data_IF_606261207618
#
_entry.id   IF_606261207618
#
_cell.length_a   1.000
_cell.length_b   1.000
_cell.length_c   1.000
_cell.angle_alpha   90.00
_cell.angle_beta   90.00
_cell.angle_gamma   90.00
#
_symmetry.space_group_name_H-M   'P 1'
#
loop_
_entity.id
_entity.type
_entity.pdbx_description
1 polymer ?
#
# COMPACT_ATOMS: atom_id res chain seq x y z
N UNK A 1 10.78 64.24 7.84
CA UNK A 1 11.62 63.26 8.27
C UNK A 1 11.34 62.77 9.26
N UNK A 2 10.72 61.71 9.32
CA UNK A 2 10.51 60.69 10.25
C UNK A 2 12.12 59.79 10.67
N UNK A 3 12.43 60.22 11.71
CA UNK A 3 13.84 59.00 12.25
C UNK A 3 13.32 57.48 12.79
N UNK A 4 13.55 56.61 11.98
CA UNK A 4 13.42 55.39 12.28
C UNK A 4 14.05 55.21 13.59
N UNK A 5 13.85 54.31 14.53
CA UNK A 5 14.37 54.38 15.87
C UNK A 5 15.16 53.41 16.00
N UNK A 6 16.49 53.52 16.09
CA UNK A 6 17.44 52.57 16.39
C UNK A 6 17.52 50.92 16.85
N UNK A 7 16.47 51.34 17.42
CA UNK A 7 16.08 50.28 18.41
C UNK A 7 15.34 48.61 17.69
N UNK A 8 14.15 49.49 16.69
CA UNK A 8 13.87 48.85 15.47
C UNK A 8 14.76 48.46 14.40
N UNK A 9 15.91 49.48 14.13
CA UNK A 9 17.23 48.65 13.15
C UNK A 9 18.09 47.43 13.92
N UNK A 10 18.38 47.49 15.07
CA UNK A 10 18.68 46.20 16.32
C UNK A 10 18.42 45.10 16.02
N UNK A 11 16.80 45.78 16.67
CA UNK A 11 15.88 43.83 16.29
C UNK A 11 15.58 43.16 15.48
N UNK A 12 16.02 44.28 13.92
CA UNK A 12 15.92 43.31 12.63
C UNK A 12 17.01 42.99 12.16
N UNK A 13 18.31 43.56 12.59
CA UNK A 13 19.51 42.85 12.50
C UNK A 13 19.99 41.69 13.65
N UNK A 14 19.03 41.66 14.78
CA UNK A 14 19.42 39.88 15.13
C UNK A 14 18.40 39.24 14.80
N UNK A 15 17.18 39.36 14.01
CA UNK A 15 15.84 38.65 13.43
C UNK A 15 16.56 38.18 12.41
N UNK A 16 17.46 38.53 11.44
CA UNK A 16 17.95 38.13 10.29
C UNK A 16 19.18 37.21 10.31
N UNK A 17 20.53 37.39 11.79
CA UNK A 17 21.32 36.68 12.06
C UNK A 17 20.70 35.61 13.11
N UNK A 18 19.80 35.47 13.07
CA UNK A 18 19.21 33.87 14.15
C UNK A 18 18.57 33.14 12.89
N UNK A 19 18.36 32.92 11.54
CA UNK A 19 17.74 32.40 10.48
C UNK A 19 18.41 31.34 11.10
N UNK A 20 17.65 29.79 11.62
CA UNK A 20 18.09 28.73 12.02
C UNK A 20 18.16 27.79 10.15
N UNK A 21 19.47 27.71 9.59
CA UNK A 21 19.65 26.92 8.20
C UNK A 21 18.12 26.18 8.10
N UNK A 22 17.69 26.05 7.26
CA UNK A 22 16.39 25.20 7.04
C UNK A 22 17.33 23.66 6.79
N UNK A 23 16.53 22.81 7.46
CA UNK A 23 17.53 21.15 7.42
C UNK A 23 17.77 20.79 6.12
N UNK A 24 18.16 20.59 5.24
CA UNK A 24 19.10 20.10 4.13
C UNK A 24 17.51 18.94 3.70
N UNK A 25 16.92 18.41 4.12
CA UNK A 25 16.07 17.95 3.80
C UNK A 25 14.79 18.88 2.98
N UNK A 26 14.99 20.20 3.29
CA UNK A 26 13.54 20.60 2.88
C UNK A 26 14.04 21.38 1.59
N UNK A 27 15.26 20.99 1.10
CA UNK A 27 15.74 21.29 -0.36
C UNK A 27 15.88 20.25 -1.23
N UNK A 28 15.59 18.89 -0.73
CA UNK A 28 15.82 17.66 -1.63
C UNK A 28 14.44 18.02 -2.00
N UNK A 29 14.16 17.86 -3.41
CA UNK A 29 12.87 17.64 -4.69
C UNK A 29 12.18 16.32 -4.26
N UNK A 30 10.84 16.98 -4.36
CA UNK A 30 10.12 15.33 -3.34
C UNK A 30 10.37 14.42 -4.22
N UNK A 31 10.35 14.80 -5.78
CA UNK A 31 10.65 13.44 -6.79
C UNK A 31 12.31 12.98 -6.29
N UNK A 32 13.47 13.07 -6.08
CA UNK A 32 14.19 12.88 -5.49
C UNK A 32 14.05 11.81 -4.41
N UNK A 33 13.18 12.71 -3.44
CA UNK A 33 12.94 11.96 -2.42
C UNK A 33 11.93 10.57 -2.67
N UNK A 34 11.38 10.50 -2.91
CA UNK A 34 10.76 9.04 -3.50
C UNK A 34 11.48 8.17 -3.97
N UNK A 35 12.32 8.88 -4.85
CA UNK A 35 13.33 7.42 -5.72
C UNK A 35 14.66 6.96 -4.24
N UNK A 36 14.55 7.96 -3.62
CA UNK A 36 15.34 7.90 -2.81
C UNK A 36 14.61 6.58 -1.85
N UNK A 37 13.31 7.07 -1.27
CA UNK A 37 12.46 5.70 -0.64
C UNK A 37 12.15 4.62 -2.06
N UNK A 38 12.01 4.57 -2.97
CA UNK A 38 11.49 3.38 -3.58
C UNK A 38 12.92 2.60 -3.60
N UNK A 39 14.36 2.97 -3.77
CA UNK A 39 15.61 2.46 -3.48
C UNK A 39 16.26 2.01 -2.27
N UNK A 40 15.97 2.78 -0.95
CA UNK A 40 16.02 2.62 0.50
C UNK A 40 15.32 1.68 0.99
N UNK A 41 14.09 1.28 0.07
CA UNK A 41 12.94 0.88 0.59
C UNK A 41 12.05 -0.37 -0.06
N UNK A 42 13.22 -1.12 -1.03
CA UNK A 42 12.35 -2.24 -1.41
C UNK A 42 11.60 -3.16 -0.93
N UNK A 43 11.83 -2.96 0.43
CA UNK A 43 10.83 -4.70 1.57
C UNK A 43 9.72 -3.74 1.84
N UNK A 44 9.88 -2.23 1.91
CA UNK A 44 8.41 -1.88 2.54
C UNK A 44 7.64 -1.92 1.80
N UNK A 45 7.41 -2.18 0.26
CA UNK A 45 6.32 -2.75 -0.32
C UNK A 45 5.37 -3.83 0.27
N UNK A 46 5.94 -5.03 1.22
CA UNK A 46 4.99 -5.96 1.78
C UNK A 46 4.82 -5.14 3.10
N UNK A 47 3.52 -5.50 3.29
CA UNK A 47 2.81 -5.37 4.24
C UNK A 47 2.99 -5.77 5.67
N UNK A 48 4.32 -6.81 6.02
CA UNK A 48 4.69 -7.25 7.20
C UNK A 48 6.30 -5.53 7.34
N UNK A 49 6.11 -5.12 6.84
CA UNK A 49 6.89 -3.58 6.93
C UNK A 49 6.38 -2.72 7.28
N UNK A 50 4.69 -2.84 7.46
CA UNK A 50 3.95 -1.23 7.92
C UNK A 50 4.51 -0.29 8.52
N UNK A 51 5.20 -0.90 9.90
CA UNK A 51 5.89 0.06 10.76
C UNK A 51 6.99 0.96 10.09
N UNK A 52 7.93 0.01 9.37
CA UNK A 52 8.88 0.84 9.15
C UNK A 52 8.16 2.06 7.98
N UNK A 53 7.14 2.05 7.24
CA UNK A 53 6.77 2.97 6.09
C UNK A 53 6.21 3.98 7.30
N UNK A 54 5.40 3.66 8.26
CA UNK A 54 4.80 4.55 8.93
C UNK A 54 5.75 5.26 9.91
N UNK A 55 7.05 4.95 10.48
CA UNK A 55 8.26 5.65 11.05
C UNK A 55 8.74 6.37 10.26
N UNK A 56 8.96 6.50 8.64
CA UNK A 56 9.56 6.99 8.03
C UNK A 56 8.73 8.60 8.27
N UNK A 57 7.39 7.98 7.73
CA UNK A 57 6.78 9.14 7.97
C UNK A 57 5.88 9.69 9.06
N UNK A 58 6.98 9.58 9.49
CA UNK A 58 6.78 10.85 11.39
C UNK A 58 8.09 11.59 10.86
N UNK A 59 8.90 11.16 10.34
CA UNK A 59 10.23 11.85 10.41
C UNK A 59 9.60 13.97 10.27
N UNK A 60 8.60 14.08 8.91
CA UNK A 60 8.53 15.58 8.96
C UNK A 60 7.25 15.41 7.72
N UNK A 61 6.64 16.08 7.66
CA UNK A 61 5.25 16.61 7.04
C UNK A 61 5.81 16.67 5.16
N UNK A 62 7.16 17.11 5.00
CA UNK A 62 7.21 16.67 3.54
C UNK A 62 7.76 15.09 3.39
N UNK A 63 8.41 14.25 4.27
CA UNK A 63 8.48 13.01 3.63
C UNK A 63 6.84 12.28 3.71
N UNK A 64 6.24 12.29 4.93
CA UNK A 64 4.71 12.29 4.99
C UNK A 64 4.14 12.28 3.74
N UNK A 65 4.41 13.59 2.94
CA UNK A 65 3.54 13.86 1.55
C UNK A 65 4.16 12.59 0.61
N UNK A 66 5.06 12.41 0.08
CA UNK A 66 6.12 11.93 -0.27
C UNK A 66 5.77 10.24 -0.51
N UNK A 67 5.31 9.84 0.92
CA UNK A 67 5.18 8.55 1.51
C UNK A 67 3.88 8.05 0.89
N UNK A 68 3.20 9.08 1.00
CA UNK A 68 1.74 8.58 0.42
C UNK A 68 1.47 8.06 -0.93
N UNK A 69 2.17 8.50 -1.75
CA UNK A 69 2.86 6.90 -3.33
C UNK A 69 2.75 5.65 -2.82
N UNK A 70 3.45 5.27 -1.87
CA UNK A 70 4.00 4.26 -1.19
C UNK A 70 2.70 3.57 -0.48
N UNK A 71 1.87 3.95 -0.36
CA UNK A 71 0.96 3.26 0.28
C UNK A 71 -0.32 2.73 -0.68
N UNK A 72 -0.26 2.72 -1.69
CA UNK A 72 -1.04 3.00 -2.84
C UNK A 72 0.04 1.76 -3.60
N UNK A 73 0.78 0.65 -3.54
CA UNK A 73 1.54 -0.34 -3.66
C UNK A 73 1.47 -1.46 -2.44
N UNK A 74 1.28 -2.82 -2.24
CA UNK A 74 1.25 -3.46 -1.28
C UNK A 74 1.66 -4.80 -1.70
N UNK A 75 2.44 -5.19 -1.19
CA UNK A 75 2.64 -6.54 -1.53
C UNK A 75 2.19 -7.72 -0.17
N UNK A 76 1.41 -8.93 -0.15
CA UNK A 76 1.21 -9.58 0.71
C UNK A 76 1.23 -11.07 0.83
N UNK A 77 1.85 -11.43 1.29
CA UNK A 77 2.51 -13.11 0.96
C UNK A 77 2.22 -13.87 2.12
N UNK A 78 0.47 -14.30 1.64
CA UNK A 78 -0.66 -15.20 2.38
C UNK A 78 0.26 -16.27 3.58
N UNK A 79 0.09 -16.85 4.87
CA UNK A 79 0.41 -17.50 5.40
C UNK A 79 -0.55 -18.55 5.66
N UNK A 80 0.22 -20.26 5.97
CA UNK A 80 -0.79 -21.40 5.99
C UNK A 80 -1.38 -21.02 6.80
N UNK A 81 -2.73 -21.62 6.63
CA UNK A 81 -4.17 -21.81 8.08
C UNK A 81 -4.01 -20.37 8.16
N UNK A 82 -3.96 -19.13 8.12
CA UNK A 82 -4.08 -18.15 8.57
C UNK A 82 -4.67 -17.45 7.30
N UNK A 83 -6.21 -16.66 7.73
CA UNK A 83 -6.81 -15.95 7.14
C UNK A 83 -5.70 -14.73 6.52
N UNK A 84 -6.67 -13.96 5.37
CA UNK A 84 -5.99 -12.83 4.61
C UNK A 84 -5.83 -11.76 6.00
N UNK A 85 -5.57 -10.99 5.96
CA UNK A 85 -5.20 -9.83 6.93
C UNK A 85 -6.05 -8.49 6.22
N UNK A 86 -7.28 -9.36 5.66
CA UNK A 86 -8.45 -8.37 4.32
C UNK A 86 -8.51 -6.22 5.45
N UNK A 87 -9.20 -6.63 6.47
CA UNK A 87 -9.34 -5.22 7.11
C UNK A 87 -8.04 -4.09 7.08
N UNK A 88 -6.89 -5.08 7.37
CA UNK A 88 -5.71 -4.36 7.55
C UNK A 88 -4.93 -3.97 6.46
N UNK A 89 -5.45 -4.88 5.01
CA UNK A 89 -5.08 -4.42 3.96
C UNK A 89 -6.03 -2.83 3.39
N UNK A 90 -7.39 -3.36 3.58
CA UNK A 90 -7.97 -2.15 3.32
C UNK A 90 -7.85 -0.64 4.44
N UNK A 91 -7.24 -0.71 5.45
CA UNK A 91 -7.00 0.03 6.26
C UNK A 91 -5.58 0.57 5.55
N UNK A 92 -4.88 0.02 5.77
CA UNK A 92 -3.42 0.25 4.46
C UNK A 92 -3.59 1.31 3.47
N UNK A 93 -4.25 0.91 2.66
CA UNK A 93 -5.03 1.48 1.30
C UNK A 93 -5.76 2.68 1.27
N UNK A 94 -6.45 2.78 2.67
CA UNK A 94 -6.93 4.32 3.13
C UNK A 94 -5.93 5.21 3.12
N UNK A 95 -5.26 5.10 3.77
CA UNK A 95 -3.78 6.07 3.75
C UNK A 95 -3.34 6.47 2.09
N UNK A 96 -3.65 5.95 0.91
CA UNK A 96 -3.55 6.20 -0.51
C UNK A 96 -4.45 7.08 -0.92
N UNK A 97 -5.33 7.60 0.05
CA UNK A 97 -6.19 8.33 -0.81
C UNK A 97 -7.19 7.42 -2.32
N UNK A 98 -7.10 8.42 -2.78
CA UNK A 98 -7.80 8.37 -4.49
C UNK A 98 -6.79 7.60 -5.00
N UNK A 99 -5.20 7.65 -4.72
CA UNK A 99 -4.69 7.23 -5.51
C UNK A 99 -4.97 5.36 -5.96
N UNK A 100 -4.38 5.23 -7.59
CA UNK A 100 -4.70 4.16 -7.98
C UNK A 100 -3.60 3.02 -7.17
N UNK A 101 -4.56 2.31 -7.37
CA UNK A 101 -3.89 0.76 -6.06
C UNK A 101 -3.52 0.14 -6.65
N UNK A 102 -2.53 -0.58 -6.01
CA UNK A 102 -1.17 -2.08 -6.32
C UNK A 102 -1.52 -3.20 -5.56
N UNK A 103 -2.04 -4.25 -5.74
CA UNK A 103 -2.01 -5.20 -5.05
C UNK A 103 -0.83 -6.68 -5.29
N UNK A 104 -0.38 -6.92 -4.61
CA UNK A 104 0.84 -8.08 -5.42
C UNK A 104 0.27 -8.85 -3.75
N UNK A 105 -0.46 -10.09 -4.70
CA UNK A 105 -0.50 -11.34 -3.58
C UNK A 105 -0.02 -12.64 -4.20
N UNK A 106 1.10 -12.97 -2.85
CA UNK A 106 1.84 -13.81 -3.11
C UNK A 106 1.59 -15.66 -2.11
N UNK A 107 1.33 -16.68 -2.88
CA UNK A 107 1.29 -17.65 -1.66
C UNK A 107 1.76 -17.65 -0.44
N UNK A 108 2.02 -18.64 0.13
CA UNK A 108 2.59 -18.60 1.45
C UNK A 108 4.01 -19.62 0.52
N UNK A 109 5.43 -18.87 1.27
CA UNK A 109 6.26 -19.98 0.89
C UNK A 109 6.24 -21.79 1.07
N UNK A 110 5.41 -22.53 0.59
CA UNK A 110 5.40 -23.77 0.50
C UNK A 110 5.98 -24.17 -0.64
N UNK A 111 6.44 -25.07 -0.55
CA UNK A 111 6.55 -26.07 -2.02
C UNK A 111 5.62 -26.10 -2.78
N UNK A 112 5.92 -26.43 -4.03
CA UNK A 112 4.41 -26.34 -5.17
C UNK A 112 3.55 -27.56 -4.98
N UNK A 113 4.11 -28.19 -4.08
CA UNK A 113 2.29 -29.05 -3.76
C UNK A 113 1.69 -29.26 -2.60
N UNK A 114 2.30 -28.55 -1.95
CA UNK A 114 1.23 -28.32 -0.39
C UNK A 114 -0.49 -27.39 -0.60
N UNK A 115 -0.60 -27.01 -1.34
CA UNK A 115 -2.09 -26.71 -1.76
C UNK A 115 -2.86 -28.14 -1.52
N UNK A 116 -3.80 -27.90 -0.33
CA UNK A 116 -4.57 -29.08 -0.16
C UNK A 116 -6.13 -28.98 -1.16
N UNK A 117 -6.25 -28.06 -2.08
CA UNK A 117 -6.76 -27.54 -3.41
C UNK A 117 -7.00 -28.83 -4.01
N UNK A 118 -6.18 -29.93 -4.13
CA UNK A 118 -6.41 -30.81 -4.97
C UNK A 118 -7.12 -31.80 -4.38
N UNK A 119 -7.45 -31.86 -3.15
CA UNK A 119 -8.36 -32.64 -2.19
C UNK A 119 -9.80 -31.84 -2.04
N UNK A 120 -9.78 -30.92 -1.22
CA UNK A 120 -10.79 -30.21 -0.97
C UNK A 120 -11.05 -28.84 -1.79
N UNK A 121 -12.40 -28.25 -1.95
CA UNK A 121 -12.21 -26.42 -1.99
C UNK A 121 -12.24 -26.00 -0.76
N UNK A 122 -12.27 -26.49 0.54
CA UNK A 122 -13.11 -25.94 1.32
C UNK A 122 -11.70 -25.40 2.29
N UNK A 123 -10.44 -25.86 1.65
CA UNK A 123 -8.80 -25.36 2.52
C UNK A 123 -8.33 -24.99 1.58
N UNK A 124 -8.55 -24.54 0.68
CA UNK A 124 -7.63 -22.89 -0.66
C UNK A 124 -7.65 -22.18 -0.19
N UNK A 125 -6.74 -21.63 0.81
CA UNK A 125 -6.20 -20.27 1.37
C UNK A 125 -6.66 -18.99 0.06
N UNK A 126 -6.82 -19.33 -1.18
CA UNK A 126 -7.41 -18.25 -2.02
C UNK A 126 -8.71 -17.98 -2.50
N UNK A 127 -9.91 -19.16 -1.45
CA UNK A 127 -11.00 -19.42 -1.36
C UNK A 127 -11.58 -18.63 0.24
N UNK A 128 -10.77 -18.62 1.23
CA UNK A 128 -10.75 -17.92 2.51
C UNK A 128 -11.42 -16.53 2.47
N UNK A 129 -12.08 -16.87 3.39
CA UNK A 129 -13.38 -15.63 3.28
C UNK A 129 -13.25 -13.89 3.36
N UNK A 130 -12.05 -13.96 3.70
CA UNK A 130 -11.28 -12.91 3.15
C UNK A 130 -10.94 -12.11 2.07
N UNK A 131 -10.06 -13.43 1.36
CA UNK A 131 -9.91 -12.83 0.08
C UNK A 131 -10.72 -12.47 -0.87
N UNK A 132 -11.67 -13.37 -1.33
CA UNK A 132 -12.87 -12.87 -2.28
C UNK A 132 -13.43 -11.08 -2.20
N UNK A 133 -13.71 -11.01 -0.67
CA UNK A 133 -14.23 -9.95 0.23
C UNK A 133 -13.40 -8.91 -0.28
N UNK A 134 -11.99 -9.53 0.06
CA UNK A 134 -10.71 -7.84 -0.09
C UNK A 134 -11.01 -7.82 -1.84
N UNK A 135 -10.95 -8.05 -2.71
CA UNK A 135 -10.70 -8.02 -4.07
C UNK A 135 -11.78 -7.36 -4.47
N UNK A 136 -13.50 -7.42 -3.97
CA UNK A 136 -14.10 -6.79 -4.16
C UNK A 136 -14.36 -5.37 -3.46
N UNK A 137 -13.62 -5.16 -2.22
CA UNK A 137 -14.00 -3.88 -1.70
C UNK A 137 -13.12 -2.78 -1.66
N UNK A 138 -11.60 -3.43 -2.90
CA UNK A 138 -10.68 -1.98 -2.99
C UNK A 138 -10.65 -1.35 -4.10
N UNK A 139 -10.78 0.03 -3.36
CA UNK A 139 -10.90 1.30 -4.29
C UNK A 139 -10.12 1.40 -5.32
N UNK A 140 -10.71 1.43 -6.31
CA UNK A 140 -9.30 1.96 -7.65
C UNK A 140 -8.36 0.91 -7.57
N UNK A 141 -8.95 -0.38 -7.19
CA UNK A 141 -7.32 -1.21 -7.63
C UNK A 141 -7.23 -1.56 -9.53
N UNK A 142 -6.06 -0.72 -9.66
CA UNK A 142 -5.51 -0.66 -10.87
C UNK A 142 -4.65 -1.32 -11.74
N UNK A 143 -3.81 -2.39 -10.65
CA UNK A 143 -2.99 -3.10 -10.52
C UNK A 143 -3.35 -4.64 -9.75
N UNK A 144 -3.35 -5.73 -10.31
CA UNK A 144 -3.48 -6.91 -9.62
C UNK A 144 -2.20 -7.96 -10.09
N UNK A 145 -1.37 -8.05 -9.12
CA UNK A 145 -0.63 -9.72 -8.76
C UNK A 145 -0.90 -10.86 -8.40
N UNK A 146 -1.34 -11.93 -8.53
CA UNK A 146 -1.39 -13.16 -7.89
C UNK A 146 -1.04 -13.91 -8.71
N UNK A 147 -0.17 -14.67 -7.93
CA UNK A 147 0.55 -15.71 -8.28
C UNK A 147 0.33 -17.25 -7.01
N UNK A 148 -0.25 -18.05 -8.04
CA UNK A 148 -0.86 -19.52 -7.70
C UNK A 148 0.00 -20.83 -7.83
N UNK A 149 -0.57 -21.62 -6.65
CA UNK A 149 0.18 -22.80 -6.72
C UNK A 149 -0.31 -23.78 -7.91
N UNK A 150 -1.68 -23.67 -8.69
CA UNK A 150 -2.05 -24.58 -9.50
C UNK A 150 -3.07 -23.48 -10.47
N UNK A 151 -3.78 -23.85 -11.03
CA UNK A 151 -4.82 -23.31 -11.63
C UNK A 151 -6.06 -23.55 -11.41
N UNK A 152 -5.88 -24.52 -10.39
CA UNK A 152 -7.27 -24.94 -9.43
C UNK A 152 -7.67 -23.77 -8.71
N UNK A 153 -6.53 -23.46 -8.03
CA UNK A 153 -6.71 -22.18 -6.99
C UNK A 153 -7.18 -21.29 -7.35
N UNK A 154 -6.88 -20.58 -8.20
CA UNK A 154 -7.20 -19.85 -9.32
C UNK A 154 -9.40 -19.85 -9.33
N UNK A 155 -8.70 -20.87 -10.00
CA UNK A 155 -10.49 -21.15 -10.45
C UNK A 155 -11.38 -20.98 -9.07
N UNK A 156 -10.75 -21.70 -8.38
CA UNK A 156 -11.57 -21.72 -6.84
C UNK A 156 -12.05 -20.24 -6.27
N UNK A 157 -10.91 -19.12 -6.14
CA UNK A 157 -10.82 -18.05 -6.32
C UNK A 157 -11.93 -17.05 -7.03
N UNK A 158 -11.99 -17.51 -7.95
CA UNK A 158 -13.41 -16.71 -9.06
C UNK A 158 -14.38 -17.58 -8.35
N UNK A 159 -14.45 -18.50 -7.92
CA UNK A 159 -16.20 -18.74 -8.00
C UNK A 159 -16.25 -18.31 -6.51
N UNK A 160 -15.22 -18.88 -5.34
CA UNK A 160 -15.63 -17.48 -4.21
C UNK A 160 -15.77 -16.23 -4.67
N UNK A 161 -15.37 -15.33 -5.24
CA UNK A 161 -15.77 -13.91 -5.93
C UNK A 161 -16.87 -14.09 -6.59
N UNK A 162 -17.51 -14.57 -7.24
CA UNK A 162 -19.10 -15.04 -7.78
C UNK A 162 -19.48 -15.13 -6.96
N UNK A 163 -19.68 -16.12 -5.84
CA UNK A 163 -20.94 -16.80 -4.74
C UNK A 163 -20.60 -15.55 -3.91
N UNK A 164 -19.59 -14.43 -3.75
CA UNK A 164 -19.50 -13.38 -2.93
C UNK A 164 -20.82 -12.36 -3.36
N UNK A 165 -20.19 -11.94 -4.42
CA UNK A 165 -20.82 -11.20 -5.64
C UNK A 165 -22.57 -11.19 -5.38
N UNK A 166 -22.84 -12.39 -5.52
CA UNK A 166 -23.64 -12.61 -5.55
C UNK A 166 -24.51 -12.08 -4.59
N UNK A 167 -24.03 -12.97 -2.98
CA UNK A 167 -24.74 -12.32 -1.54
C UNK A 167 -24.73 -11.20 -1.16
N UNK A 168 -23.76 -10.35 -1.86
CA UNK A 168 -23.55 -9.07 -1.67
C UNK A 168 -24.32 -7.76 -2.31
N UNK A 169 -25.65 -8.34 -3.15
CA UNK A 169 -25.98 -7.57 -3.75
C UNK A 169 -25.21 -6.47 -5.07
N UNK A 170 -25.98 -5.73 -5.78
CA UNK A 170 -25.13 -5.28 -6.91
C UNK A 170 -24.27 -4.07 -6.31
N UNK A 171 -23.28 -4.13 -6.58
CA UNK A 171 -22.16 -3.21 -5.92
C UNK A 171 -21.35 -3.07 -6.90
N UNK A 172 -20.58 -1.79 -7.51
CA UNK A 172 -19.93 -1.63 -8.78
C UNK A 172 -18.46 -2.33 -7.75
N UNK A 173 -18.10 -3.07 -8.34
CA UNK A 173 -17.58 -4.41 -8.69
C UNK A 173 -16.00 -3.55 -9.12
N UNK A 174 -14.99 -3.51 -8.03
CA UNK A 174 -13.51 -3.14 -7.75
C UNK A 174 -12.80 -3.19 -9.32
N UNK A 175 -13.37 -4.26 -9.77
CA UNK A 175 -12.30 -5.34 -11.19
C UNK A 175 -13.08 -4.20 -11.98
N UNK A 176 -13.52 -2.75 -12.74
CA UNK A 176 -13.91 -2.29 -13.56
C UNK A 176 -12.89 -1.24 -13.80
N UNK A 177 -11.92 -1.02 -12.55
CA UNK A 177 -10.87 0.20 -12.99
C UNK A 177 -9.81 -0.49 -13.14
N UNK A 178 -9.60 -1.77 -13.33
CA UNK A 178 -8.57 -2.92 -13.18
C UNK A 178 -8.03 -2.68 -14.65
N UNK A 179 -6.56 -2.11 -14.51
CA UNK A 179 -6.19 -2.18 -15.81
C UNK A 179 -5.00 -2.78 -16.47
N UNK A 180 -4.48 -3.66 -15.28
CA UNK A 180 -3.46 -4.88 -15.62
C UNK A 180 -3.82 -5.98 -14.53
N UNK A 181 -3.70 -7.08 -15.10
CA UNK A 181 -3.75 -8.53 -14.33
C UNK A 181 -2.60 -9.37 -14.50
N UNK A 182 -1.90 -9.83 -13.79
CA UNK A 182 -0.67 -9.92 -13.32
C UNK A 182 -1.04 -11.99 -12.66
N UNK A 183 -1.12 -12.96 -13.63
CA UNK A 183 -1.21 -14.35 -12.95
C UNK A 183 -0.16 -15.44 -13.65
N UNK A 184 0.98 -15.60 -12.23
CA UNK A 184 1.88 -16.92 -12.45
C UNK A 184 1.09 -17.91 -11.81
N UNK A 185 1.47 -19.07 -12.14
CA UNK A 185 1.23 -20.35 -12.14
C UNK A 185 2.04 -21.29 -11.67
#
# INVERSE_FOLDING_TARGET
>A
MEGVDPEERQRRSLSESNAIPSPPVHRIPPEILHEIFCLATPSLKFFQNAKELLNIGLVCQSWRAVMSAQWAQLGVTARVGKPIPSKKILAWFANAGDSPKTLNLRPPFLTRNTCACRHSSAECSWASVGLPALLLEIPQLEKLALKFTSASCFKTLIRAMEAQATASGPRRSSWFSLRSLYLDF
#
